data_IF_108812887253
#
_entry.id   IF_108812887253
#
_cell.length_a   1.000
_cell.length_b   1.000
_cell.length_c   1.000
_cell.angle_alpha   90.00
_cell.angle_beta   90.00
_cell.angle_gamma   90.00
#
_symmetry.space_group_name_H-M   'P 1'
#
loop_
_entity.id
_entity.type
_entity.pdbx_description
1 polymer ?
#
# COMPACT_ATOMS: atom_id res chain seq x y z
N UNK A 1 12.90 -9.99 67.01
CA UNK A 1 12.08 -10.99 65.69
C UNK A 1 11.35 -10.09 64.68
N UNK A 2 12.22 -10.20 63.67
CA UNK A 2 11.71 -11.59 62.91
C UNK A 2 10.17 -11.21 62.62
N UNK A 3 9.38 -10.44 61.17
CA UNK A 3 8.99 -11.53 60.45
C UNK A 3 8.88 -10.67 59.30
N UNK A 4 9.10 -11.19 57.98
CA UNK A 4 8.33 -11.30 56.54
C UNK A 4 7.61 -9.63 56.26
N UNK A 5 7.48 -9.77 55.11
CA UNK A 5 8.21 -9.42 53.81
C UNK A 5 7.53 -8.86 52.75
N UNK A 6 7.75 -8.12 51.60
CA UNK A 6 7.72 -7.12 50.58
C UNK A 6 6.51 -7.78 49.96
N UNK A 7 5.20 -7.12 49.92
CA UNK A 7 4.31 -7.11 48.53
C UNK A 7 3.86 -5.91 48.72
N UNK A 8 3.97 -4.95 48.84
CA UNK A 8 3.46 -3.85 48.65
C UNK A 8 4.07 -2.83 47.32
N UNK A 9 5.28 -3.65 46.65
CA UNK A 9 6.31 -3.16 45.72
C UNK A 9 6.07 -3.62 43.97
N UNK A 10 4.61 -4.56 44.23
CA UNK A 10 4.71 -5.40 42.74
C UNK A 10 3.18 -4.67 41.75
N UNK A 11 2.35 -3.24 42.16
CA UNK A 11 1.67 -3.47 41.48
C UNK A 11 1.32 -1.96 40.86
N UNK A 12 2.80 -0.88 41.01
CA UNK A 12 3.64 0.17 40.13
C UNK A 12 3.60 -0.47 39.45
N UNK A 13 3.91 -1.80 38.48
CA UNK A 13 4.31 -2.81 37.11
C UNK A 13 3.06 -2.05 35.90
N UNK A 14 2.47 -0.89 36.57
CA UNK A 14 1.44 -0.19 35.65
C UNK A 14 1.23 -0.01 34.43
N UNK A 15 1.06 -0.89 32.96
CA UNK A 15 0.63 -0.26 32.01
C UNK A 15 2.03 0.81 31.04
N UNK A 16 2.99 0.47 31.06
CA UNK A 16 4.02 1.09 30.32
C UNK A 16 4.06 0.28 28.85
N UNK A 17 3.96 -0.80 28.79
CA UNK A 17 3.80 -1.75 27.26
C UNK A 17 2.40 -1.72 26.22
N UNK A 18 1.79 -0.08 26.17
CA UNK A 18 0.85 -0.12 25.45
C UNK A 18 0.80 0.93 24.73
N UNK A 19 0.95 0.68 23.43
CA UNK A 19 0.98 1.77 23.05
C UNK A 19 2.67 2.30 22.01
N UNK A 20 3.24 0.92 21.52
CA UNK A 20 4.27 1.11 20.39
C UNK A 20 2.87 0.91 19.25
N UNK A 21 2.24 1.84 19.06
CA UNK A 21 1.19 2.26 18.12
C UNK A 21 2.03 2.76 17.00
N UNK A 22 2.69 1.86 16.54
CA UNK A 22 3.55 2.33 14.97
C UNK A 22 1.79 2.97 14.20
N UNK A 23 2.39 4.82 14.51
CA UNK A 23 1.90 5.83 13.42
C UNK A 23 2.11 5.31 12.30
N UNK A 24 1.06 4.63 11.73
CA UNK A 24 1.17 4.67 10.48
C UNK A 24 0.86 5.80 9.74
N UNK A 25 2.53 6.67 9.41
CA UNK A 25 2.32 7.73 8.13
C UNK A 25 0.93 7.46 7.47
N UNK A 26 0.01 8.32 7.42
CA UNK A 26 -0.76 8.38 6.42
C UNK A 26 -0.59 8.90 5.21
N UNK A 27 0.33 7.86 4.25
CA UNK A 27 0.28 8.11 2.68
C UNK A 27 -0.36 8.92 2.34
N UNK A 28 -1.19 9.75 1.83
CA UNK A 28 -2.03 10.48 0.79
C UNK A 28 -1.56 9.84 -0.48
N UNK A 29 -2.21 9.08 -1.25
CA UNK A 29 -1.79 8.89 -2.69
C UNK A 29 -2.55 9.13 -3.45
N UNK A 30 -2.32 9.52 -4.78
CA UNK A 30 -3.27 10.28 -5.89
C UNK A 30 -2.84 9.70 -7.37
N UNK A 31 -3.96 9.50 -8.17
CA UNK A 31 -3.90 9.25 -9.13
C UNK A 31 -4.71 10.09 -9.92
N UNK A 32 -3.68 9.59 -11.40
CA UNK A 32 -4.32 10.90 -12.09
C UNK A 32 -4.81 10.01 -13.55
N UNK A 33 -5.64 9.90 -14.05
CA UNK A 33 -6.17 9.60 -15.50
C UNK A 33 -6.29 10.47 -16.44
N UNK A 34 -5.99 10.68 -17.73
CA UNK A 34 -6.03 11.69 -18.73
C UNK A 34 -7.54 11.49 -19.08
N UNK A 35 -8.66 12.66 -18.99
CA UNK A 35 -10.10 12.41 -19.45
C UNK A 35 -11.19 11.96 -18.35
N UNK A 36 -9.85 11.67 -17.11
CA UNK A 36 -11.00 11.36 -15.84
C UNK A 36 -10.85 12.23 -14.49
N UNK A 37 -11.36 12.97 -14.05
CA UNK A 37 -11.82 13.52 -12.93
C UNK A 37 -12.46 12.98 -11.73
N UNK A 38 -11.11 12.73 -10.82
CA UNK A 38 -11.69 12.71 -9.11
C UNK A 38 -12.12 13.48 -8.36
N UNK A 39 -12.17 13.29 -6.91
CA UNK A 39 -12.86 13.96 -6.17
C UNK A 39 -11.58 14.83 -5.12
N UNK A 40 -10.74 14.70 -5.39
CA UNK A 40 -9.86 14.96 -4.66
C UNK A 40 -9.18 16.59 -4.45
N UNK A 41 -9.25 17.07 -3.39
CA UNK A 41 -9.36 18.87 -3.12
C UNK A 41 -8.12 19.03 -2.17
N UNK A 42 -6.96 17.83 -2.70
CA UNK A 42 -5.59 18.98 -2.17
C UNK A 42 -5.43 19.89 -3.17
N UNK A 43 -4.17 20.71 -2.93
CA UNK A 43 -3.84 21.50 -3.37
C UNK A 43 -2.94 21.13 -4.48
N UNK A 44 -2.22 20.00 -4.39
CA UNK A 44 -1.28 19.93 -4.96
C UNK A 44 -1.94 19.06 -6.31
N UNK A 45 -2.97 18.39 -5.66
CA UNK A 45 -3.46 17.29 -6.50
C UNK A 45 -4.96 17.57 -7.10
N UNK A 46 -5.54 18.56 -7.14
CA UNK A 46 -6.85 18.72 -7.09
C UNK A 46 -7.52 18.19 -8.54
N UNK A 47 -8.90 17.91 -8.33
CA UNK A 47 -9.64 16.61 -9.04
C UNK A 47 -9.18 15.43 -9.20
N UNK A 48 -8.08 14.92 -8.90
CA UNK A 48 -7.00 13.68 -8.64
C UNK A 48 -8.39 12.43 -7.97
N UNK A 49 -7.84 11.21 -8.41
CA UNK A 49 -8.49 10.33 -7.59
C UNK A 49 -7.88 9.81 -6.15
N UNK A 50 -8.44 10.37 -5.12
CA UNK A 50 -7.26 9.42 -4.01
C UNK A 50 -7.87 8.24 -4.06
N UNK A 51 -6.85 7.42 -3.58
CA UNK A 51 -6.39 6.21 -3.65
C UNK A 51 -5.70 5.76 -2.04
N UNK A 52 -6.48 4.37 -1.24
CA UNK A 52 -6.26 3.74 -0.10
C UNK A 52 -5.06 3.06 -0.19
N UNK A 53 -5.07 2.54 -1.36
CA UNK A 53 -3.98 1.10 -2.01
C UNK A 53 -3.45 1.03 -3.24
N UNK A 54 -2.71 0.59 -3.35
CA UNK A 54 -2.02 -0.02 -4.51
C UNK A 54 -0.84 -1.47 -3.95
N UNK A 55 -1.08 -2.22 -5.26
CA UNK A 55 -0.08 -3.34 -5.15
C UNK A 55 0.41 -3.29 -6.87
N UNK A 56 1.69 -3.67 -6.92
CA UNK A 56 2.37 -3.97 -8.16
C UNK A 56 3.45 -5.12 -8.31
N UNK A 57 3.76 -5.72 -8.52
CA UNK A 57 4.51 -6.94 -8.55
C UNK A 57 5.07 -6.73 -10.02
N UNK A 58 6.79 -6.79 -9.88
CA UNK A 58 7.42 -7.13 -11.28
C UNK A 58 8.12 -8.59 -10.95
N UNK A 59 8.42 -9.31 -11.53
CA UNK A 59 9.42 -10.98 -11.29
C UNK A 59 10.02 -11.03 -12.55
N UNK A 60 11.44 -11.32 -12.35
CA UNK A 60 11.83 -11.81 -13.09
C UNK A 60 12.04 -13.48 -13.24
N UNK A 61 11.37 -14.41 -14.05
CA UNK A 61 12.03 -15.53 -13.60
C UNK A 61 13.51 -15.76 -14.07
N UNK A 62 13.87 -15.93 -12.39
CA UNK A 62 15.24 -16.50 -12.68
C UNK A 62 15.88 -17.70 -12.89
N UNK A 63 15.56 -18.25 -14.24
CA UNK A 63 16.49 -19.09 -14.45
C UNK A 63 17.77 -19.17 -13.85
N UNK A 64 17.64 -20.03 -13.04
CA UNK A 64 19.20 -20.33 -12.46
C UNK A 64 20.25 -20.56 -13.52
N UNK A 65 21.27 -20.02 -13.84
CA UNK A 65 22.06 -19.72 -15.52
C UNK A 65 23.54 -20.51 -14.19
N UNK A 66 23.40 -21.51 -14.50
CA UNK A 66 24.31 -22.59 -14.02
C UNK A 66 25.46 -21.58 -15.27
N UNK A 67 26.67 -21.26 -15.14
CA UNK A 67 27.47 -20.46 -15.80
C UNK A 67 28.39 -20.89 -17.16
N UNK A 68 27.65 -21.85 -17.96
CA UNK A 68 28.19 -21.90 -19.07
C UNK A 68 27.98 -21.70 -20.65
N UNK A 69 28.35 -20.24 -20.53
CA UNK A 69 28.78 -19.53 -21.96
C UNK A 69 27.84 -19.00 -22.45
N UNK A 70 26.49 -18.65 -21.82
CA UNK A 70 24.85 -17.84 -22.52
C UNK A 70 24.23 -17.02 -21.38
N UNK A 71 24.19 -16.32 -21.23
CA UNK A 71 23.77 -15.10 -20.27
C UNK A 71 21.60 -15.49 -20.41
N UNK A 72 21.57 -15.56 -19.37
CA UNK A 72 20.09 -16.33 -18.98
C UNK A 72 18.73 -14.75 -19.57
N UNK A 73 18.45 -15.35 -20.68
CA UNK A 73 17.80 -14.52 -21.61
C UNK A 73 16.26 -14.19 -20.95
N UNK A 74 15.98 -14.40 -20.21
CA UNK A 74 14.51 -14.20 -18.96
C UNK A 74 14.32 -12.42 -19.34
N UNK A 75 13.18 -12.44 -19.67
CA UNK A 75 12.03 -10.83 -19.61
C UNK A 75 11.87 -11.01 -18.59
N UNK A 76 11.41 -9.78 -18.05
CA UNK A 76 11.09 -9.75 -17.07
C UNK A 76 9.15 -9.73 -17.17
N UNK A 77 8.43 -10.01 -15.78
CA UNK A 77 7.37 -10.26 -16.47
C UNK A 77 6.76 -8.86 -15.50
N UNK A 78 5.92 -8.35 -16.37
CA UNK A 78 5.35 -6.99 -15.13
C UNK A 78 4.00 -7.63 -14.83
N UNK A 79 2.83 -7.77 -13.19
CA UNK A 79 2.23 -8.24 -13.38
C UNK A 79 1.03 -6.87 -13.20
N UNK A 80 -0.58 -6.85 -13.31
CA UNK A 80 -1.13 -5.89 -13.13
C UNK A 80 -1.17 -5.09 -11.94
N UNK A 81 -1.23 -3.71 -11.80
CA UNK A 81 -1.06 -3.08 -11.16
C UNK A 81 -2.77 -3.06 -10.69
N UNK A 82 -3.40 -2.91 -9.53
CA UNK A 82 -4.51 -3.34 -8.47
C UNK A 82 -4.37 -2.08 -7.56
N UNK A 83 -5.82 -1.34 -7.57
CA UNK A 83 -5.65 -0.47 -6.97
C UNK A 83 -6.94 -0.60 -6.00
N UNK A 84 -6.92 0.15 -4.87
CA UNK A 84 -7.95 0.06 -3.76
C UNK A 84 -8.19 1.61 -3.45
N UNK A 85 -9.23 2.48 -4.07
CA UNK A 85 -9.98 3.50 -4.06
C UNK A 85 -11.49 3.52 -3.22
N UNK A 86 -11.87 4.62 -2.88
CA UNK A 86 -13.24 4.88 -2.39
C UNK A 86 -14.11 5.19 -3.77
N UNK A 87 -15.57 4.77 -3.57
CA UNK A 87 -16.33 5.21 -4.39
C UNK A 87 -16.38 6.74 -4.78
N UNK A 88 -16.01 7.35 -5.77
CA UNK A 88 -16.19 8.65 -6.46
C UNK A 88 -16.79 9.24 -7.68
N UNK A 89 -16.74 10.14 -7.74
CA UNK A 89 -17.44 10.93 -9.48
C UNK A 89 -15.93 10.01 -10.87
N UNK A 90 -15.66 9.55 -10.35
CA UNK A 90 -14.46 8.83 -11.46
C UNK A 90 -14.86 7.51 -11.43
N UNK A 91 -15.26 6.50 -10.30
CA UNK A 91 -15.74 5.49 -10.33
C UNK A 91 -17.02 5.31 -11.97
N UNK A 92 -18.05 5.65 -12.19
CA UNK A 92 -18.66 5.23 -13.27
C UNK A 92 -17.99 5.30 -14.62
N UNK A 93 -16.87 6.46 -14.78
CA UNK A 93 -16.32 6.42 -16.12
C UNK A 93 -15.27 5.32 -15.76
N UNK A 94 -14.54 5.09 -14.65
CA UNK A 94 -13.06 3.79 -15.18
C UNK A 94 -14.60 2.22 -15.66
N UNK A 95 -15.61 2.05 -15.13
CA UNK A 95 -16.32 1.64 -15.36
C UNK A 95 -16.77 1.17 -16.85
N UNK A 96 -17.15 2.36 -17.24
CA UNK A 96 -17.39 2.46 -18.73
C UNK A 96 -15.89 2.21 -19.69
N UNK A 97 -14.88 2.94 -18.71
CA UNK A 97 -13.37 2.62 -19.79
C UNK A 97 -12.88 1.41 -19.68
N UNK A 98 -13.21 0.69 -18.77
CA UNK A 98 -13.16 -0.94 -18.55
C UNK A 98 -14.25 -1.61 -19.43
N UNK A 99 -15.43 -1.23 -19.88
CA UNK A 99 -16.56 -2.04 -20.46
C UNK A 99 -16.28 -1.39 -21.79
N UNK A 100 -16.10 -0.49 -22.06
CA UNK A 100 -15.48 -0.09 -23.70
C UNK A 100 -13.96 -0.64 -24.20
N UNK A 101 -13.25 -1.06 -23.45
CA UNK A 101 -12.13 -1.50 -23.66
C UNK A 101 -10.76 -0.37 -24.25
N UNK A 102 -11.30 0.58 -23.46
CA UNK A 102 -10.73 2.00 -24.11
C UNK A 102 -9.14 1.85 -23.44
N UNK A 103 -8.43 2.08 -24.05
CA UNK A 103 -6.67 2.31 -23.14
C UNK A 103 -6.17 3.48 -23.15
N UNK A 104 -6.09 4.41 -21.67
CA UNK A 104 -5.59 5.88 -21.63
C UNK A 104 -4.41 5.75 -21.82
#
# INVERSE_FOLDING_TARGET
>A
MISQRPLFRICLGVMAVTAFVVTYGAFDMFLKIEGIKGESKDLNHKDWIEVTAFTHAVAQPSGSVVNLGGGAGGRVAHCDLSITKHLDAATPYLYLYCSQGKHA
#
